data_IF_694280075134
#
_entry.id   IF_694280075134
#
_cell.length_a   1.000
_cell.length_b   1.000
_cell.length_c   1.000
_cell.angle_alpha   90.00
_cell.angle_beta   90.00
_cell.angle_gamma   90.00
#
_symmetry.space_group_name_H-M   'P 1'
#
loop_
_entity.id
_entity.type
_entity.pdbx_description
1 polymer ?
#
# COMPACT_ATOMS: atom_id res chain seq x y z
N UNK A 1 37.06 -36.46 -73.05
CA UNK A 1 36.35 -37.07 -72.11
C UNK A 1 36.88 -37.08 -70.56
N UNK A 2 36.13 -35.81 -69.89
CA UNK A 2 36.47 -35.69 -68.13
C UNK A 2 35.25 -35.73 -67.63
N UNK A 3 35.18 -36.65 -66.44
CA UNK A 3 33.91 -36.83 -65.62
C UNK A 3 33.86 -35.49 -65.14
N UNK A 4 32.08 -35.24 -65.33
CA UNK A 4 31.39 -34.09 -64.62
C UNK A 4 30.35 -34.71 -63.40
N UNK A 5 31.10 -35.18 -62.45
CA UNK A 5 30.92 -36.00 -61.42
C UNK A 5 29.60 -35.52 -60.51
N UNK A 6 28.57 -35.48 -61.33
CA UNK A 6 26.90 -35.36 -60.43
C UNK A 6 26.99 -35.52 -58.99
N UNK A 7 27.40 -34.15 -58.21
CA UNK A 7 27.14 -34.25 -56.67
C UNK A 7 25.86 -33.95 -56.44
N UNK A 8 25.05 -34.80 -56.71
CA UNK A 8 23.63 -34.48 -56.30
C UNK A 8 23.62 -35.00 -54.62
N UNK A 9 24.16 -33.99 -53.83
CA UNK A 9 23.86 -33.87 -52.41
C UNK A 9 22.89 -34.52 -52.10
N UNK A 10 21.71 -34.90 -51.71
CA UNK A 10 20.57 -35.20 -51.08
C UNK A 10 20.88 -34.84 -49.76
N UNK A 11 20.46 -33.33 -49.71
CA UNK A 11 19.83 -32.38 -48.22
C UNK A 11 18.81 -33.77 -47.96
N UNK A 12 19.06 -34.89 -47.51
CA UNK A 12 18.28 -35.47 -46.42
C UNK A 12 18.59 -34.29 -45.41
N UNK A 13 18.12 -33.46 -44.86
CA UNK A 13 17.70 -33.07 -43.51
C UNK A 13 17.51 -34.27 -42.55
N UNK A 14 18.23 -34.09 -41.65
CA UNK A 14 18.35 -34.94 -40.53
C UNK A 14 16.79 -34.65 -40.16
N UNK A 15 15.97 -35.54 -39.76
CA UNK A 15 14.67 -35.92 -39.32
C UNK A 15 14.44 -34.72 -38.14
N UNK A 16 15.57 -35.02 -37.01
CA UNK A 16 15.51 -34.22 -36.03
C UNK A 16 15.44 -32.66 -35.71
N UNK A 17 16.01 -32.01 -37.60
CA UNK A 17 15.62 -31.10 -37.42
C UNK A 17 14.83 -30.55 -38.06
N UNK A 18 13.99 -31.22 -38.41
CA UNK A 18 12.61 -30.96 -39.94
C UNK A 18 11.68 -31.17 -38.18
N UNK A 19 11.52 -32.19 -37.03
CA UNK A 19 11.05 -32.42 -35.68
C UNK A 19 11.10 -31.31 -35.10
N UNK A 20 12.51 -30.34 -34.98
CA UNK A 20 12.44 -29.24 -33.56
C UNK A 20 12.20 -28.10 -34.42
N UNK A 21 12.27 -27.86 -35.90
CA UNK A 21 11.41 -26.53 -36.50
C UNK A 21 10.32 -26.56 -36.42
N UNK A 22 9.26 -27.64 -36.47
CA UNK A 22 8.08 -28.14 -36.93
C UNK A 22 7.52 -27.64 -35.39
N UNK A 23 8.15 -28.44 -34.21
CA UNK A 23 8.29 -27.96 -32.68
C UNK A 23 7.91 -26.67 -32.39
N UNK A 24 9.29 -25.91 -32.77
CA UNK A 24 9.27 -24.62 -32.69
C UNK A 24 8.26 -23.38 -33.04
N UNK A 25 8.11 -23.91 -34.16
CA UNK A 25 6.70 -23.22 -35.13
C UNK A 25 5.16 -23.12 -34.63
N UNK A 26 4.95 -24.50 -33.69
CA UNK A 26 4.11 -25.24 -32.68
C UNK A 26 3.92 -24.27 -31.76
N UNK A 27 5.10 -24.42 -30.80
CA UNK A 27 5.22 -23.28 -29.85
C UNK A 27 5.17 -21.63 -29.91
N UNK A 28 5.53 -21.36 -31.18
CA UNK A 28 5.25 -19.71 -31.42
C UNK A 28 3.77 -19.93 -31.69
N UNK A 29 3.09 -20.60 -32.66
CA UNK A 29 1.37 -20.22 -32.73
C UNK A 29 0.82 -20.37 -30.77
N UNK A 30 0.85 -21.28 -30.33
CA UNK A 30 0.58 -21.27 -29.17
C UNK A 30 1.23 -19.71 -28.10
N UNK A 31 1.92 -20.13 -28.48
CA UNK A 31 2.71 -18.42 -27.43
C UNK A 31 1.24 -17.23 -27.64
N UNK A 32 1.54 -16.92 -28.98
CA UNK A 32 0.60 -15.88 -29.54
C UNK A 32 -0.71 -16.25 -29.36
N UNK A 33 -1.25 -17.58 -29.37
CA UNK A 33 -2.91 -17.61 -29.09
C UNK A 33 -2.85 -17.51 -27.50
N UNK A 34 -2.29 -17.93 -26.81
CA UNK A 34 -1.97 -17.95 -24.95
C UNK A 34 -1.80 -16.23 -25.09
N UNK A 35 -1.16 -15.25 -24.98
CA UNK A 35 -0.86 -14.14 -25.46
C UNK A 35 -1.76 -13.13 -25.59
N UNK A 36 -2.80 -13.64 -26.89
CA UNK A 36 -3.81 -13.13 -26.75
C UNK A 36 -5.21 -13.23 -25.87
N UNK A 37 -5.37 -14.05 -25.32
CA UNK A 37 -6.22 -14.25 -24.03
C UNK A 37 -5.35 -13.52 -22.98
N UNK A 38 -4.53 -13.88 -22.48
CA UNK A 38 -3.88 -13.42 -21.14
C UNK A 38 -4.24 -11.63 -21.06
N UNK A 39 -3.63 -11.17 -22.12
CA UNK A 39 -3.66 -9.78 -22.57
C UNK A 39 -5.15 -8.97 -21.66
N UNK A 40 -6.92 -9.60 -22.02
CA UNK A 40 -8.13 -9.51 -22.10
C UNK A 40 -8.44 -9.25 -20.48
N UNK A 41 -7.66 -11.00 -19.38
CA UNK A 41 -8.09 -10.76 -18.28
C UNK A 41 -6.62 -10.09 -18.02
N UNK A 42 -5.43 -10.19 -17.97
CA UNK A 42 -4.63 -9.10 -17.15
C UNK A 42 -4.93 -8.06 -16.98
N UNK A 43 -5.56 -7.10 -18.02
CA UNK A 43 -5.80 -5.83 -17.79
C UNK A 43 -7.47 -5.86 -17.01
N UNK A 44 -8.31 -7.10 -17.42
CA UNK A 44 -9.32 -6.48 -16.35
C UNK A 44 -9.21 -6.67 -14.72
N UNK A 45 -8.35 -7.78 -14.60
CA UNK A 45 -7.47 -7.79 -13.42
C UNK A 45 -7.08 -7.01 -12.82
N UNK A 46 -5.84 -5.90 -13.55
CA UNK A 46 -5.22 -4.63 -13.08
C UNK A 46 -6.35 -3.39 -12.84
N UNK A 47 -7.05 -3.71 -14.02
CA UNK A 47 -7.78 -2.28 -13.76
C UNK A 47 -9.01 -2.57 -12.48
N UNK A 48 -9.79 -3.99 -11.95
CA UNK A 48 -10.14 -4.04 -10.77
C UNK A 48 -9.75 -4.07 -9.73
N UNK A 49 -8.49 -4.51 -9.99
CA UNK A 49 -7.34 -4.07 -8.65
C UNK A 49 -7.10 -2.92 -8.02
N UNK A 50 -6.81 -1.83 -9.33
CA UNK A 50 -6.68 -0.63 -8.98
C UNK A 50 -7.78 0.02 -8.69
N UNK A 51 -8.51 -0.20 -9.22
CA UNK A 51 -9.79 0.43 -8.37
C UNK A 51 -10.30 0.29 -7.16
N UNK A 52 -10.47 -0.98 -6.78
CA UNK A 52 -10.74 -1.62 -5.33
C UNK A 52 -10.04 -1.07 -4.46
N UNK A 53 -8.48 -1.13 -4.49
CA UNK A 53 -7.52 -0.87 -3.49
C UNK A 53 -8.09 0.94 -3.84
N UNK A 54 -7.87 1.70 -4.23
CA UNK A 54 -7.99 3.33 -4.50
C UNK A 54 -9.37 3.28 -3.64
N UNK A 55 -10.43 2.76 -3.91
CA UNK A 55 -11.59 2.81 -3.49
C UNK A 55 -11.48 2.36 -1.51
N UNK A 56 -10.78 1.52 -1.28
CA UNK A 56 -10.45 0.90 0.51
C UNK A 56 -9.55 1.85 0.65
N UNK A 57 -8.21 2.48 0.04
CA UNK A 57 -7.35 3.32 0.15
C UNK A 57 -8.42 4.82 0.90
N UNK A 58 -9.11 5.44 0.35
CA UNK A 58 -10.34 6.26 0.78
C UNK A 58 -11.53 6.53 1.50
N UNK A 59 -11.70 4.93 1.61
CA UNK A 59 -12.85 5.04 3.15
C UNK A 59 -11.75 4.30 3.88
N UNK A 60 -10.54 3.75 4.10
CA UNK A 60 -9.51 4.14 5.14
C UNK A 60 -9.32 5.58 5.76
N UNK A 61 -9.17 6.56 5.11
CA UNK A 61 -8.73 7.64 5.64
C UNK A 61 -10.26 8.26 6.00
N UNK A 62 -11.40 8.18 5.06
CA UNK A 62 -12.12 8.76 6.02
C UNK A 62 -12.81 8.29 7.15
N UNK A 63 -12.90 6.44 7.58
CA UNK A 63 -12.85 6.32 8.60
C UNK A 63 -12.00 7.11 9.58
N UNK A 64 -10.40 6.90 9.31
CA UNK A 64 -9.22 7.29 10.38
C UNK A 64 -9.91 9.21 10.87
N UNK A 65 -9.90 9.77 9.73
CA UNK A 65 -10.31 11.31 9.91
C UNK A 65 -11.82 11.19 10.70
N UNK A 66 -12.69 10.18 11.08
CA UNK A 66 -13.86 10.60 11.11
C UNK A 66 -13.55 9.98 12.78
N UNK A 67 -12.77 9.17 12.76
CA UNK A 67 -11.98 8.85 14.40
C UNK A 67 -11.20 10.12 15.02
N UNK A 68 -10.66 10.89 14.37
CA UNK A 68 -9.83 11.66 14.89
C UNK A 68 -11.00 12.85 15.58
N UNK A 69 -11.98 13.42 14.41
CA UNK A 69 -13.31 14.33 14.35
C UNK A 69 -14.10 13.86 15.83
N UNK A 70 -14.17 12.68 15.64
CA UNK A 70 -15.05 12.36 16.61
C UNK A 70 -14.22 12.33 18.39
N UNK A 71 -13.69 11.95 18.17
CA UNK A 71 -12.22 11.96 19.25
C UNK A 71 -12.33 12.90 20.10
N UNK A 72 -11.72 14.35 18.99
CA UNK A 72 -11.66 15.78 19.18
C UNK A 72 -13.16 16.34 20.22
N UNK A 73 -13.92 15.97 19.38
CA UNK A 73 -15.46 16.46 19.93
C UNK A 73 -15.81 15.95 20.99
N UNK A 74 -15.71 14.59 21.81
CA UNK A 74 -15.83 13.98 23.22
C UNK A 74 -14.82 14.66 23.94
N UNK A 75 -13.70 14.88 23.26
CA UNK A 75 -13.31 15.58 24.32
C UNK A 75 -13.38 16.85 24.91
N UNK A 76 -13.47 17.69 23.79
CA UNK A 76 -14.19 19.06 23.99
C UNK A 76 -15.41 19.05 24.85
N UNK A 77 -15.96 18.05 24.70
CA UNK A 77 -17.50 18.33 25.07
C UNK A 77 -16.80 17.86 26.88
N UNK A 78 -16.35 17.10 27.27
CA UNK A 78 -16.01 16.57 28.56
C UNK A 78 -15.02 17.47 29.21
N UNK A 79 -14.08 18.38 28.42
CA UNK A 79 -13.51 19.13 28.89
C UNK A 79 -13.83 20.45 29.08
N UNK A 80 -15.46 20.69 28.38
CA UNK A 80 -16.11 21.86 29.01
C UNK A 80 -16.92 21.24 30.20
N UNK A 81 -17.64 20.17 30.37
CA UNK A 81 -18.32 19.59 31.28
C UNK A 81 -17.06 19.45 33.06
N UNK A 82 -16.02 19.34 32.26
CA UNK A 82 -15.23 18.99 34.08
C UNK A 82 -15.14 20.67 34.33
N UNK A 83 -14.92 21.32 33.54
CA UNK A 83 -14.70 22.99 33.94
C UNK A 83 -15.87 23.51 34.27
N UNK A 84 -16.70 23.23 33.77
CA UNK A 84 -18.20 23.92 34.21
C UNK A 84 -18.13 23.45 36.09
N UNK A 85 -18.11 21.36 36.52
CA UNK A 85 -18.59 20.59 37.43
C UNK A 85 -17.46 21.13 38.54
N UNK A 86 -16.00 20.90 38.34
CA UNK A 86 -14.93 21.50 39.26
C UNK A 86 -13.82 22.10 38.23
N UNK A 87 -13.70 23.19 38.89
CA UNK A 87 -12.25 24.06 39.07
C UNK A 87 -11.31 23.66 38.74
N UNK A 88 -11.23 22.77 40.04
CA UNK A 88 -9.55 22.33 40.71
C UNK A 88 -9.48 20.98 40.00
N UNK A 89 -9.64 20.32 39.19
CA UNK A 89 -9.53 18.65 39.34
C UNK A 89 -9.19 18.58 37.98
N UNK A 90 -7.57 17.80 37.88
CA UNK A 90 -7.12 17.71 36.92
C UNK A 90 -8.02 17.05 35.89
N UNK A 91 -8.33 17.29 34.92
CA UNK A 91 -9.59 16.25 33.89
C UNK A 91 -8.48 15.45 33.78
N UNK A 92 -8.64 14.46 33.41
CA UNK A 92 -7.90 13.11 32.85
C UNK A 92 -8.40 12.77 31.39
N UNK A 93 -8.94 14.06 30.61
CA UNK A 93 -9.21 13.55 29.19
C UNK A 93 -7.96 13.65 28.21
N UNK A 94 -6.93 13.79 29.06
CA UNK A 94 -5.70 13.91 27.77
C UNK A 94 -5.33 12.38 27.48
N UNK A 95 -5.60 11.49 28.53
CA UNK A 95 -5.52 9.85 28.39
C UNK A 95 -6.44 9.33 26.66
N UNK A 96 -7.86 10.20 27.49
CA UNK A 96 -8.78 9.59 25.77
C UNK A 96 -8.49 10.04 24.41
N UNK A 97 -7.74 11.43 24.84
CA UNK A 97 -7.38 12.31 23.58
C UNK A 97 -6.51 10.93 22.77
N UNK A 98 -5.10 10.69 23.82
CA UNK A 98 -4.28 9.77 23.42
C UNK A 98 -4.64 8.66 22.33
N UNK A 99 -5.42 8.11 22.99
CA UNK A 99 -6.12 6.45 22.60
C UNK A 99 -6.71 6.91 20.98
N UNK A 100 -7.89 7.93 20.93
CA UNK A 100 -8.17 8.50 19.58
C UNK A 100 -7.75 8.69 18.88
N UNK A 101 -6.17 9.27 18.95
CA UNK A 101 -5.11 9.59 18.12
C UNK A 101 -4.50 8.64 17.70
N UNK A 102 -4.16 7.82 18.27
CA UNK A 102 -3.06 6.85 18.11
C UNK A 102 -4.30 5.91 17.38
N UNK A 103 -5.13 5.22 17.89
CA UNK A 103 -6.29 4.97 16.93
C UNK A 103 -6.31 5.64 14.81
N UNK A 104 -6.75 6.49 15.01
CA UNK A 104 -6.70 7.22 13.96
C UNK A 104 -5.35 7.43 13.15
N UNK A 105 -4.46 7.59 13.74
CA UNK A 105 -3.07 7.07 12.96
C UNK A 105 -2.60 5.90 12.51
N UNK A 106 -2.93 4.83 13.44
CA UNK A 106 -2.87 3.43 13.01
C UNK A 106 -3.52 3.39 11.45
N UNK A 107 -4.54 3.59 11.38
CA UNK A 107 -5.60 3.91 10.09
C UNK A 107 -5.07 4.37 9.40
N UNK A 108 -4.44 5.95 9.30
CA UNK A 108 -4.07 6.33 8.54
C UNK A 108 -2.60 6.15 7.82
N UNK A 109 -1.76 5.31 8.54
CA UNK A 109 -0.75 4.53 8.32
C UNK A 109 -0.76 3.33 7.31
N UNK A 110 -2.12 2.50 7.53
CA UNK A 110 -3.00 1.41 6.86
C UNK A 110 -2.97 2.23 5.30
N UNK A 111 -3.80 3.34 5.11
CA UNK A 111 -4.25 4.02 4.27
C UNK A 111 -2.80 4.35 3.03
N UNK A 112 -2.06 4.94 3.45
CA UNK A 112 -0.78 5.43 3.47
C UNK A 112 0.36 4.21 2.37
N UNK A 113 0.07 3.06 3.40
CA UNK A 113 0.85 1.67 2.69
C UNK A 113 -0.04 1.23 1.21
N UNK A 114 -1.58 1.08 1.84
CA UNK A 114 -2.21 0.51 0.88
C UNK A 114 -1.57 2.07 -0.71
N UNK A 115 -1.66 3.06 -0.12
CA UNK A 115 -1.87 3.83 -1.04
C UNK A 115 0.09 3.89 -2.20
N UNK A 116 0.46 3.54 -1.35
CA UNK A 116 2.28 3.36 -2.15
C UNK A 116 2.51 2.24 -3.06
N UNK A 117 1.25 1.13 -2.94
CA UNK A 117 1.10 0.21 -3.82
C UNK A 117 0.16 0.50 -5.28
N UNK A 118 -0.32 1.84 -5.24
CA UNK A 118 -1.31 2.30 -6.19
C UNK A 118 0.26 3.23 -6.82
N UNK A 119 0.10 3.99 -6.54
CA UNK A 119 1.17 5.00 -6.82
C UNK A 119 2.90 5.15 -6.59
N UNK A 120 3.18 4.01 -7.32
CA UNK A 120 4.93 3.66 -7.39
C UNK A 120 5.68 5.17 -7.63
N UNK A 121 5.01 6.10 -7.13
CA UNK A 121 5.93 7.48 -7.30
C UNK A 121 7.40 7.69 -5.65
N UNK A 122 8.18 8.40 -6.24
CA UNK A 122 9.04 8.44 -5.07
C UNK A 122 8.57 9.58 -4.26
N UNK A 123 8.03 10.58 -4.76
CA UNK A 123 7.72 12.00 -4.26
C UNK A 123 6.35 11.39 -2.96
N UNK A 124 5.70 10.77 -3.92
CA UNK A 124 4.16 10.61 -2.91
C UNK A 124 4.72 9.37 -1.46
N UNK A 125 5.92 8.65 -1.83
CA UNK A 125 6.44 8.08 -0.63
C UNK A 125 7.10 8.94 0.30
N UNK A 126 7.80 10.00 -0.34
CA UNK A 126 8.81 11.00 0.51
C UNK A 126 7.90 11.59 1.34
N UNK A 127 6.53 12.41 0.94
CA UNK A 127 5.82 12.84 1.75
C UNK A 127 4.74 11.95 3.07
N UNK A 128 4.67 10.44 2.91
CA UNK A 128 4.33 9.84 3.39
C UNK A 128 5.04 9.24 4.67
N UNK A 129 6.69 8.98 4.42
CA UNK A 129 7.61 9.37 5.54
C UNK A 129 7.71 10.11 6.25
N UNK A 130 7.69 11.82 6.00
CA UNK A 130 7.64 12.93 6.42
C UNK A 130 6.54 12.68 7.81
N UNK A 131 4.58 12.65 7.11
CA UNK A 131 3.64 12.35 8.19
C UNK A 131 3.84 11.30 8.80
N UNK A 132 4.80 10.15 8.34
CA UNK A 132 4.64 9.35 9.58
C UNK A 132 6.24 9.45 10.48
N UNK A 133 6.60 9.97 10.28
CA UNK A 133 8.00 10.84 11.52
C UNK A 133 7.22 12.11 12.29
N UNK A 134 6.95 12.47 11.40
CA UNK A 134 6.14 13.94 12.44
C UNK A 134 4.88 13.31 13.92
N UNK A 135 4.64 12.20 13.05
CA UNK A 135 3.60 11.96 13.96
C UNK A 135 3.72 11.00 15.16
N UNK A 136 4.80 10.32 14.88
CA UNK A 136 5.83 9.82 15.95
C UNK A 136 6.35 10.54 16.91
N UNK A 137 6.84 11.54 15.94
CA UNK A 137 7.60 12.50 16.94
C UNK A 137 6.36 13.50 18.05
N UNK A 138 5.44 13.71 17.60
CA UNK A 138 4.08 14.16 18.38
C UNK A 138 4.08 13.46 19.28
N UNK A 139 3.70 12.37 19.10
CA UNK A 139 3.18 10.50 20.07
C UNK A 139 4.55 10.48 21.45
N UNK A 140 5.70 11.44 20.44
CA UNK A 140 6.79 10.87 21.56
C UNK A 140 7.09 12.23 22.72
N UNK A 141 6.41 13.33 21.77
CA UNK A 141 6.31 14.82 22.91
C UNK A 141 5.43 14.20 23.89
N UNK A 142 3.91 13.93 23.57
CA UNK A 142 2.88 13.76 24.48
C UNK A 142 3.58 12.53 25.81
N UNK A 143 3.97 11.52 25.17
CA UNK A 143 4.74 10.52 26.05
C UNK A 143 5.74 11.41 26.92
N UNK A 144 6.35 11.99 26.68
CA UNK A 144 7.47 12.61 27.42
C UNK A 144 6.76 13.67 28.32
N UNK A 145 5.98 14.29 28.08
CA UNK A 145 5.07 15.10 28.61
C UNK A 145 4.46 14.58 29.89
N UNK A 146 3.77 13.48 29.69
CA UNK A 146 2.73 13.03 30.81
C UNK A 146 4.22 11.99 31.32
N UNK A 147 5.16 11.69 31.30
CA UNK A 147 5.93 11.35 31.89
C UNK A 147 6.80 12.35 33.45
N UNK A 148 7.01 13.25 32.56
CA UNK A 148 7.27 14.11 33.26
C UNK A 148 6.61 15.05 34.27
N UNK A 149 5.16 15.05 34.19
CA UNK A 149 4.32 15.67 35.34
C UNK A 149 4.21 14.51 36.18
N UNK A 150 3.99 13.01 35.75
CA UNK A 150 3.94 12.18 37.14
C UNK A 150 5.07 12.37 37.43
N UNK A 151 6.51 12.71 37.23
CA UNK A 151 7.31 12.62 38.06
C UNK A 151 7.64 13.74 39.45
N UNK A 152 6.94 14.73 38.84
CA UNK A 152 6.85 16.22 39.67
C UNK A 152 5.22 16.07 40.83
N UNK A 153 4.90 15.20 40.88
CA UNK A 153 3.73 14.91 41.81
C UNK A 153 4.54 14.04 43.16
N UNK A 154 5.73 13.27 43.20
CA UNK A 154 6.26 12.59 44.02
C UNK A 154 7.25 13.30 44.90
N UNK A 155 7.73 14.71 44.52
CA UNK A 155 8.48 15.74 45.47
C UNK A 155 8.03 16.48 46.10
#
# INVERSE_FOLDING_TARGET
MADVKKYRGSETSSILTITLMTLIVVLAILSVFLTSRSEEYLNFLDKTTLTLLAVVTQIVYLIGGGIVLFGALVIIIRFIQSKIKNLDKPSGVTRYLSGYLTLSLELFIGAEIIKTTLTRTFEEFSVLILVIISRGLLGLILYLERKWFETAETE
#
